data_IF_220726252599
#
_entry.id   IF_220726252599
#
_cell.length_a   1.000
_cell.length_b   1.000
_cell.length_c   1.000
_cell.angle_alpha   90.00
_cell.angle_beta   90.00
_cell.angle_gamma   90.00
#
_symmetry.space_group_name_H-M   'P 1'
#
loop_
_entity.id
_entity.type
_entity.pdbx_description
1 polymer ?
#
# COMPACT_ATOMS: atom_id res chain seq x y z
N UNK A 1 -3.64 -39.27 -0.13
CA UNK A 1 -4.74 -37.98 -0.57
C UNK A 1 -5.38 -38.32 -1.73
N UNK A 2 -7.10 -39.24 -1.33
CA UNK A 2 -7.56 -39.31 -2.14
C UNK A 2 -7.93 -38.43 -3.29
N UNK A 3 -8.27 -38.43 -4.52
CA UNK A 3 -8.52 -37.77 -5.86
C UNK A 3 -9.61 -36.67 -5.35
N UNK A 4 -10.88 -37.30 -4.99
CA UNK A 4 -11.80 -36.47 -4.61
C UNK A 4 -11.60 -35.18 -3.31
N UNK A 5 -10.68 -35.81 -2.13
CA UNK A 5 -10.29 -34.93 -1.34
C UNK A 5 -9.30 -33.60 -2.09
N UNK A 6 -8.58 -33.63 -2.98
CA UNK A 6 -7.97 -33.01 -3.49
C UNK A 6 -8.82 -31.52 -4.73
N UNK A 7 -9.90 -32.29 -5.01
CA UNK A 7 -10.89 -31.71 -5.86
C UNK A 7 -11.24 -31.00 -4.85
N UNK A 8 -12.09 -31.55 -3.72
CA UNK A 8 -12.82 -30.64 -2.61
C UNK A 8 -11.82 -29.42 -1.86
N UNK A 9 -10.82 -29.64 -2.12
CA UNK A 9 -9.74 -28.68 -1.28
C UNK A 9 -9.75 -27.91 -2.03
N UNK A 10 -9.73 -27.73 -3.62
CA UNK A 10 -9.17 -26.92 -4.81
C UNK A 10 -10.51 -25.81 -4.66
N UNK A 11 -11.54 -26.48 -5.06
CA UNK A 11 -12.69 -25.50 -4.95
C UNK A 11 -13.25 -24.78 -3.71
N UNK A 12 -13.19 -25.65 -2.02
CA UNK A 12 -13.28 -24.65 -1.15
C UNK A 12 -12.42 -23.43 -1.13
N UNK A 13 -10.94 -23.43 -1.78
CA UNK A 13 -9.98 -22.64 -1.87
C UNK A 13 -10.46 -21.51 -3.04
N UNK A 14 -10.97 -21.79 -3.81
CA UNK A 14 -11.17 -20.88 -5.04
C UNK A 14 -12.88 -20.30 -4.61
N UNK A 15 -13.84 -20.84 -3.56
CA UNK A 15 -14.70 -20.11 -3.20
C UNK A 15 -14.08 -19.24 -1.83
N UNK A 16 -13.52 -19.48 -1.26
CA UNK A 16 -12.69 -18.55 -0.30
C UNK A 16 -12.08 -17.39 -1.07
N UNK A 17 -11.40 -17.77 -2.34
CA UNK A 17 -10.88 -16.36 -2.77
C UNK A 17 -11.87 -15.30 -3.30
N UNK A 18 -13.21 -16.02 -4.14
CA UNK A 18 -14.14 -15.39 -4.27
C UNK A 18 -14.77 -14.70 -3.43
N UNK A 19 -15.08 -14.90 -2.50
CA UNK A 19 -15.36 -15.12 -0.56
C UNK A 19 -14.52 -13.25 -0.03
N UNK A 20 -13.07 -13.64 -0.63
CA UNK A 20 -12.41 -12.63 -0.11
C UNK A 20 -12.44 -11.11 -0.65
N UNK A 21 -12.49 -11.59 -2.59
CA UNK A 21 -12.75 -10.62 -3.34
C UNK A 21 -13.93 -9.50 -3.30
N UNK A 22 -15.19 -10.58 -2.97
CA UNK A 22 -16.39 -9.94 -3.20
C UNK A 22 -17.23 -9.33 -1.56
N UNK A 23 -16.37 -9.98 -0.60
CA UNK A 23 -16.91 -9.73 0.71
C UNK A 23 -15.85 -8.47 1.61
N UNK A 24 -14.82 -8.57 1.34
CA UNK A 24 -14.30 -7.61 1.76
C UNK A 24 -14.39 -5.74 1.27
N UNK A 25 -14.67 -5.06 2.02
CA UNK A 25 -14.64 -3.56 1.26
C UNK A 25 -13.41 -3.21 0.83
N UNK A 26 -12.89 -2.85 -0.82
CA UNK A 26 -12.11 -2.11 -0.74
C UNK A 26 -11.21 -1.52 -0.13
N UNK A 27 -11.53 -0.87 0.64
CA UNK A 27 -11.13 0.73 1.75
C UNK A 27 -10.36 -0.58 3.04
N UNK A 28 -10.78 -2.00 3.44
CA UNK A 28 -10.23 -2.79 4.20
C UNK A 28 -8.94 -3.48 3.66
N UNK A 29 -9.13 -3.64 1.74
CA UNK A 29 -7.94 -4.27 1.36
C UNK A 29 -6.80 -3.49 1.45
N UNK A 30 -7.69 -1.95 0.99
CA UNK A 30 -6.25 -1.28 0.68
C UNK A 30 -5.42 -0.51 1.83
N UNK A 31 -5.58 -0.87 2.99
CA UNK A 31 -5.00 -0.26 4.73
C UNK A 31 -4.34 -1.73 4.47
N UNK A 32 -4.31 -2.97 4.13
CA UNK A 32 -3.58 -4.57 4.79
C UNK A 32 -3.42 -5.02 3.06
N UNK A 33 -3.46 -4.28 2.34
CA UNK A 33 -2.75 -4.49 0.79
C UNK A 33 -1.43 -4.49 1.13
N UNK A 34 -0.84 -3.73 1.48
CA UNK A 34 0.63 -3.82 2.14
C UNK A 34 1.51 -5.11 2.51
N UNK A 35 0.43 -4.94 3.60
CA UNK A 35 1.27 -6.12 4.83
C UNK A 35 0.30 -7.80 3.89
N UNK A 36 -0.48 -7.83 2.80
CA UNK A 36 -0.55 -9.05 2.28
C UNK A 36 0.32 -8.93 1.29
N UNK A 37 0.57 -8.08 0.01
CA UNK A 37 1.76 -7.95 -0.81
C UNK A 37 3.25 -8.31 0.07
N UNK A 38 3.74 -8.04 1.34
CA UNK A 38 4.47 -8.64 2.22
C UNK A 38 4.90 -10.14 2.30
N UNK A 39 3.04 -10.39 2.88
CA UNK A 39 3.00 -12.25 3.06
C UNK A 39 3.40 -12.77 2.14
N UNK A 40 2.49 -12.52 1.26
CA UNK A 40 2.86 -13.23 -0.29
C UNK A 40 4.65 -13.30 -1.12
N UNK A 41 5.07 -11.94 -0.67
CA UNK A 41 6.35 -11.99 -1.36
C UNK A 41 7.30 -13.10 -0.34
N UNK A 42 6.85 -13.34 1.10
CA UNK A 42 8.31 -14.13 2.08
C UNK A 42 7.40 -15.67 1.67
N UNK A 43 6.06 -15.69 1.30
CA UNK A 43 6.07 -16.83 0.95
C UNK A 43 6.43 -17.64 -0.64
N UNK A 44 6.08 -16.48 -1.28
CA UNK A 44 6.94 -16.77 -2.87
C UNK A 44 8.64 -16.84 -2.69
N UNK A 45 9.04 -16.11 -1.38
CA UNK A 45 10.80 -16.17 -1.27
C UNK A 45 11.02 -17.77 -0.75
N UNK A 46 10.27 -18.06 -0.01
CA UNK A 46 10.50 -19.81 0.53
C UNK A 46 10.30 -20.85 -0.26
N UNK A 47 9.07 -20.68 -1.12
CA UNK A 47 9.09 -21.20 -2.28
C UNK A 47 9.77 -21.26 -3.19
N UNK A 48 10.25 -20.54 -3.85
CA UNK A 48 10.91 -19.98 -4.78
C UNK A 48 12.12 -21.47 -4.41
N UNK A 49 12.70 -20.43 -2.84
CA UNK A 49 13.99 -21.67 -2.12
C UNK A 49 13.88 -22.82 -2.30
N UNK A 50 12.84 -23.14 -1.57
CA UNK A 50 12.19 -24.78 -1.35
C UNK A 50 12.23 -25.35 -2.98
N UNK A 51 11.82 -25.04 -4.11
CA UNK A 51 11.71 -24.85 -5.90
C UNK A 51 13.51 -25.52 -6.49
N UNK A 52 13.97 -24.47 -6.30
CA UNK A 52 15.44 -24.04 -6.69
C UNK A 52 16.37 -25.17 -5.69
N UNK A 53 16.31 -25.86 -4.34
CA UNK A 53 17.15 -26.53 -3.79
C UNK A 53 16.62 -28.04 -4.10
N UNK A 54 15.06 -28.16 -4.14
CA UNK A 54 14.41 -29.75 -4.44
C UNK A 54 14.08 -30.31 -5.70
N UNK A 55 15.12 -29.58 -7.06
CA UNK A 55 15.16 -30.08 -8.25
C UNK A 55 15.83 -31.80 -8.38
N UNK A 56 16.49 -32.06 -7.44
CA UNK A 56 16.85 -33.51 -7.62
C UNK A 56 15.89 -34.45 -7.25
N UNK A 57 14.47 -34.39 -7.02
CA UNK A 57 13.87 -35.36 -6.14
C UNK A 57 11.98 -35.59 -7.03
N UNK A 58 12.12 -34.76 -8.07
CA UNK A 58 10.61 -34.03 -8.35
C UNK A 58 10.02 -35.64 -9.43
N UNK A 59 8.93 -35.96 -8.30
CA UNK A 59 8.43 -37.60 -8.55
C UNK A 59 6.32 -36.43 -8.47
N UNK A 60 5.80 -36.67 -9.03
CA UNK A 60 4.25 -36.92 -9.22
C UNK A 60 3.62 -36.68 -8.76
N UNK A 61 3.85 -36.18 -7.07
CA UNK A 61 2.91 -35.52 -5.64
C UNK A 61 2.89 -34.11 -6.23
N UNK A 62 3.71 -33.22 -6.98
CA UNK A 62 3.87 -32.15 -7.20
C UNK A 62 3.10 -31.20 -7.91
N UNK A 63 2.06 -31.57 -8.59
CA UNK A 63 1.13 -30.56 -9.03
C UNK A 63 0.15 -30.24 -8.01
N UNK A 64 0.16 -30.38 -6.83
CA UNK A 64 -0.41 -29.50 -5.82
C UNK A 64 0.45 -28.68 -5.39
N UNK A 65 1.60 -28.70 -5.36
CA UNK A 65 2.54 -27.97 -4.92
C UNK A 65 2.81 -26.41 -5.78
N UNK A 66 2.72 -26.81 -7.61
CA UNK A 66 2.66 -26.06 -8.62
C UNK A 66 1.56 -25.37 -8.52
N UNK A 67 0.18 -25.73 -8.08
CA UNK A 67 -0.83 -24.96 -7.90
C UNK A 67 -0.83 -23.81 -6.99
N UNK A 68 -0.25 -24.10 -5.69
CA UNK A 68 -0.05 -23.43 -4.44
C UNK A 68 1.08 -22.46 -5.05
N UNK A 69 2.00 -22.71 -5.28
CA UNK A 69 2.67 -21.50 -6.18
C UNK A 69 2.42 -20.67 -6.99
N UNK A 70 1.31 -21.22 -7.81
CA UNK A 70 0.81 -20.66 -8.71
C UNK A 70 -0.08 -19.49 -8.29
N UNK A 71 -0.77 -19.64 -7.43
CA UNK A 71 -2.10 -18.82 -6.73
C UNK A 71 -0.87 -17.70 -5.85
N UNK A 72 0.03 -18.24 -5.23
CA UNK A 72 1.19 -16.65 -4.05
C UNK A 72 1.69 -16.79 -5.72
N UNK A 73 2.01 -16.69 -6.43
CA UNK A 73 2.58 -15.40 -7.30
C UNK A 73 1.10 -14.28 -8.14
N UNK A 74 0.01 -15.39 -8.10
CA UNK A 74 -1.34 -14.52 -8.63
C UNK A 74 -1.17 -13.30 -7.37
N UNK A 75 -1.69 -14.02 -6.21
CA UNK A 75 -1.93 -13.25 -5.23
C UNK A 75 -0.97 -12.13 -5.32
N UNK A 76 0.33 -12.28 -5.41
CA UNK A 76 1.58 -10.85 -5.09
C UNK A 76 1.41 -10.43 -6.31
N UNK A 77 1.45 -10.70 -7.75
CA UNK A 77 1.09 -9.79 -8.71
C UNK A 77 -0.27 -8.73 -8.81
N UNK A 78 -1.21 -9.75 -8.06
CA UNK A 78 -2.51 -8.24 -8.16
C UNK A 78 -2.71 -7.76 -6.86
N UNK A 79 -1.97 -7.78 -5.65
CA UNK A 79 -1.72 -6.79 -4.75
C UNK A 79 -0.76 -5.89 -5.38
N UNK A 80 0.27 -6.01 -5.44
CA UNK A 80 1.68 -5.36 -6.15
C UNK A 80 1.07 -4.73 -7.38
N UNK A 81 0.01 -4.89 -8.19
CA UNK A 81 -0.65 -4.21 -8.96
C UNK A 81 -1.68 -3.37 -8.53
N UNK A 82 -2.19 -3.82 -7.72
CA UNK A 82 -3.52 -2.37 -7.29
C UNK A 82 -2.45 -1.68 -5.81
N UNK A 83 -1.73 -1.75 -5.52
CA UNK A 83 -0.73 -1.06 -4.74
C UNK A 83 -0.30 0.72 -6.01
N UNK A 84 0.59 -0.35 -6.66
CA UNK A 84 1.11 0.60 -8.24
C UNK A 84 0.26 1.11 -8.75
N UNK A 85 -1.05 0.90 -8.96
CA UNK A 85 -2.23 2.02 -9.45
C UNK A 85 -2.43 3.24 -8.45
N UNK A 86 -2.58 2.28 -7.76
CA UNK A 86 -3.00 3.53 -6.49
C UNK A 86 -1.95 4.75 -5.80
N UNK A 87 -0.49 4.18 -6.26
CA UNK A 87 0.45 5.41 -6.05
C UNK A 87 0.85 6.15 -7.11
N UNK A 88 0.54 5.77 -8.51
CA UNK A 88 0.44 6.32 -9.60
C UNK A 88 -0.96 7.00 -9.73
N UNK A 89 -1.65 6.61 -9.59
CA UNK A 89 -3.32 7.02 -9.63
C UNK A 89 -3.13 8.64 -8.86
N UNK A 90 -2.90 8.63 -7.57
CA UNK A 90 -2.28 9.83 -5.95
C UNK A 90 -1.43 10.82 -7.22
N UNK A 91 -0.42 10.10 -7.40
CA UNK A 91 0.81 10.91 -8.11
C UNK A 91 0.05 11.40 -9.46
N UNK A 92 -0.80 11.16 -10.28
CA UNK A 92 -1.58 11.99 -11.39
C UNK A 92 -2.29 12.75 -11.17
N UNK A 93 -3.09 12.52 -10.29
CA UNK A 93 -3.80 13.34 -9.39
C UNK A 93 -3.53 14.81 -9.08
N UNK A 94 -2.58 14.36 -8.01
CA UNK A 94 -1.54 15.51 -7.29
C UNK A 94 -1.03 16.36 -8.65
N UNK A 95 -0.83 16.10 -9.57
CA UNK A 95 0.01 16.52 -11.39
C UNK A 95 -1.67 17.20 -11.62
N UNK A 96 -2.87 16.74 -11.83
CA UNK A 96 -3.96 16.91 -12.99
C UNK A 96 -4.89 17.87 -12.00
N UNK A 97 -5.50 17.27 -10.99
CA UNK A 97 -6.52 17.38 -10.47
C UNK A 97 -6.52 17.97 -9.04
N UNK A 98 -5.71 18.77 -8.65
CA UNK A 98 -5.26 19.27 -7.23
C UNK A 98 -5.62 20.72 -7.02
N UNK A 99 -5.97 21.03 -5.86
CA UNK A 99 -6.86 22.08 -5.11
C UNK A 99 -5.74 22.71 -3.89
N UNK A 100 -5.70 23.97 -3.76
CA UNK A 100 -5.03 24.86 -2.94
C UNK A 100 -5.72 25.68 -2.03
N UNK A 101 -5.38 25.39 -0.48
CA UNK A 101 -5.80 26.12 0.46
C UNK A 101 -4.93 26.19 1.09
N UNK A 102 -5.46 27.05 2.59
CA UNK A 102 -5.00 27.53 3.84
C UNK A 102 -4.67 26.23 4.73
N UNK A 103 -3.58 25.71 4.78
CA UNK A 103 -3.79 25.04 6.15
C UNK A 103 -2.68 25.50 7.30
N UNK A 104 -2.87 25.16 8.65
CA UNK A 104 -2.22 25.00 9.18
C UNK A 104 -1.64 24.17 10.23
N UNK A 105 -0.03 24.20 10.30
CA UNK A 105 0.90 23.29 11.25
C UNK A 105 0.62 22.86 12.62
N UNK A 106 0.35 21.32 12.49
CA UNK A 106 -0.25 21.62 14.02
C UNK A 106 0.77 20.37 14.86
N UNK A 107 1.48 19.35 13.92
CA UNK A 107 2.49 18.98 14.68
C UNK A 107 3.72 18.69 13.69
N UNK A 108 4.79 18.29 14.65
CA UNK A 108 5.84 17.64 13.51
C UNK A 108 7.01 17.30 14.19
N UNK A 109 7.62 15.95 13.40
CA UNK A 109 8.88 15.05 14.08
C UNK A 109 9.96 14.83 13.21
N UNK A 110 11.04 15.21 13.30
CA UNK A 110 11.86 14.35 12.61
C UNK A 110 12.75 13.00 13.27
N UNK A 111 12.25 12.00 12.12
CA UNK A 111 12.67 10.99 11.40
C UNK A 111 14.06 10.83 11.40
N UNK A 112 14.88 10.34 12.02
CA UNK A 112 16.30 10.47 12.10
C UNK A 112 16.63 8.49 11.91
N UNK A 113 17.10 8.59 10.44
CA UNK A 113 17.77 7.48 9.98
C UNK A 113 19.33 7.59 9.53
N UNK A 114 19.99 6.35 9.77
CA UNK A 114 21.17 6.59 9.77
C UNK A 114 21.70 7.48 8.70
N UNK A 115 21.32 7.23 7.80
CA UNK A 115 22.42 8.26 6.66
C UNK A 115 21.00 9.40 5.70
N UNK A 116 19.63 9.49 6.08
CA UNK A 116 19.04 10.41 5.52
C UNK A 116 18.15 10.74 6.75
N UNK A 117 18.40 12.17 7.01
CA UNK A 117 16.89 12.94 7.57
C UNK A 117 16.01 13.24 6.96
N UNK A 118 14.55 12.77 7.35
CA UNK A 118 13.47 13.04 7.17
C UNK A 118 12.59 14.02 8.44
N UNK A 119 11.83 14.53 8.07
CA UNK A 119 10.84 15.02 9.22
C UNK A 119 9.63 14.61 8.35
N UNK A 120 8.21 14.61 9.41
CA UNK A 120 6.86 14.07 9.39
C UNK A 120 6.25 15.87 9.54
N UNK A 121 5.48 16.19 8.95
CA UNK A 121 4.87 16.95 9.50
C UNK A 121 3.37 16.76 8.91
N UNK A 122 2.67 17.19 9.99
CA UNK A 122 0.97 17.39 10.18
C UNK A 122 0.44 18.75 10.11
N UNK A 123 -0.63 18.91 8.89
CA UNK A 123 -1.61 20.37 8.79
C UNK A 123 -2.68 19.61 8.53
N UNK A 124 -3.43 20.82 9.33
CA UNK A 124 -4.85 20.71 9.42
C UNK A 124 -5.49 21.63 8.40
N UNK A 125 -6.07 21.69 7.71
CA UNK A 125 -6.66 22.16 6.49
C UNK A 125 -8.48 21.78 6.39
N UNK A 126 -9.20 23.07 6.04
CA UNK A 126 -10.40 22.95 5.64
C UNK A 126 -10.34 23.13 3.89
N UNK A 127 -11.42 21.50 2.97
CA UNK A 127 -11.15 21.22 1.80
C UNK A 127 -12.32 22.49 1.38
N UNK A 128 -12.65 22.01 -0.08
CA UNK A 128 -13.75 22.84 -0.84
C UNK A 128 -15.04 22.39 -0.08
N UNK A 129 -15.38 21.56 -0.12
CA UNK A 129 -16.54 21.15 0.41
C UNK A 129 -16.94 21.09 2.22
N UNK A 130 -15.78 21.84 2.86
CA UNK A 130 -15.76 22.87 3.93
C UNK A 130 -15.43 21.15 5.05
N UNK A 131 -15.37 20.07 4.76
CA UNK A 131 -14.42 19.12 5.84
C UNK A 131 -12.99 19.15 6.37
N UNK A 132 -13.02 19.48 7.50
CA UNK A 132 -11.58 19.30 8.21
C UNK A 132 -10.85 18.25 7.98
N UNK A 133 -9.54 18.06 7.42
CA UNK A 133 -8.96 16.96 7.45
C UNK A 133 -7.41 17.21 8.17
N UNK A 134 -6.93 16.16 8.71
CA UNK A 134 -5.46 16.54 8.99
C UNK A 134 -4.54 15.45 8.27
N UNK A 135 -4.00 15.75 7.35
CA UNK A 135 -2.57 14.98 6.42
C UNK A 135 -1.61 15.34 7.13
N UNK A 136 -0.57 13.94 6.20
CA UNK A 136 0.72 14.37 7.04
C UNK A 136 1.37 14.50 5.41
N UNK A 137 2.70 14.95 5.40
CA UNK A 137 3.70 15.44 4.58
C UNK A 137 5.34 14.79 4.61
N UNK A 138 5.93 14.41 4.04
CA UNK A 138 7.44 14.12 4.27
C UNK A 138 8.39 15.09 3.93
N UNK A 139 8.84 16.01 4.96
CA UNK A 139 9.69 16.84 4.44
C UNK A 139 11.46 16.47 4.56
N UNK A 140 11.93 17.12 3.81
CA UNK A 140 13.42 17.07 3.87
C UNK A 140 13.71 18.34 5.81
N UNK A 141 14.85 17.39 6.42
CA UNK A 141 15.29 18.16 7.76
C UNK A 141 15.20 19.50 7.50
N UNK A 142 15.83 20.14 6.43
CA UNK A 142 16.18 21.54 5.94
C UNK A 142 15.13 22.36 5.58
N UNK A 143 14.06 21.47 4.85
CA UNK A 143 12.54 22.62 4.89
C UNK A 143 12.20 22.17 5.85
N UNK A 144 12.18 21.49 7.11
CA UNK A 144 11.24 21.08 8.73
C UNK A 144 11.82 22.58 9.33
N UNK A 145 12.88 22.46 9.10
CA UNK A 145 13.40 23.74 10.41
C UNK A 145 12.93 25.39 9.66
N UNK A 146 12.40 25.07 8.72
CA UNK A 146 11.78 26.65 8.19
C UNK A 146 10.38 26.61 8.75
N UNK A 147 9.75 25.37 9.28
CA UNK A 147 8.07 25.15 9.37
C UNK A 147 8.43 25.52 11.18
N UNK A 148 7.46 26.09 11.62
CA UNK A 148 6.70 26.20 13.27
C UNK A 148 4.93 26.05 13.36
N UNK A 149 4.77 25.17 14.51
CA UNK A 149 3.45 24.82 14.72
C UNK A 149 2.65 26.27 14.60
N UNK A 150 1.74 26.05 14.52
CA UNK A 150 1.13 26.87 14.18
C UNK A 150 0.87 27.98 13.47
N UNK A 151 1.89 27.75 12.27
CA UNK A 151 2.10 28.70 11.00
C UNK A 151 0.89 28.14 9.91
N UNK A 152 0.38 29.10 9.27
CA UNK A 152 -0.30 28.96 8.19
C UNK A 152 0.48 28.56 6.81
N UNK A 153 0.36 27.66 6.05
CA UNK A 153 0.84 27.30 4.99
C UNK A 153 0.23 27.03 3.84
N UNK A 154 0.39 27.40 2.51
CA UNK A 154 -0.26 26.68 1.36
C UNK A 154 -0.06 25.16 1.06
N UNK A 155 -1.18 24.49 1.22
CA UNK A 155 -1.01 23.50 1.16
C UNK A 155 -2.18 22.95 -0.62
N UNK A 156 -1.29 22.21 -1.35
CA UNK A 156 -2.25 21.39 -2.08
C UNK A 156 -2.40 19.67 -2.11
N UNK A 157 -3.52 19.80 -2.17
CA UNK A 157 -4.34 18.10 -2.03
C UNK A 157 -5.02 18.11 -3.19
N UNK A 158 -5.14 16.30 -3.26
CA UNK A 158 -6.24 15.89 -3.94
C UNK A 158 -7.56 15.62 -3.67
N UNK A 159 -8.39 16.01 -5.11
CA UNK A 159 -10.06 16.22 -4.26
C UNK A 159 -10.28 15.01 -3.94
N UNK A 160 -9.68 13.68 -5.27
CA UNK A 160 -10.45 12.57 -4.45
C UNK A 160 -9.46 12.06 -3.34
N UNK A 161 -8.40 12.37 -3.00
CA UNK A 161 -7.49 11.50 -1.62
C UNK A 161 -7.19 13.16 -0.63
N UNK A 162 -8.33 13.33 -0.27
CA UNK A 162 -7.70 14.78 0.90
C UNK A 162 -5.92 14.86 1.64
N UNK A 163 -6.11 13.64 2.00
CA UNK A 163 -4.57 12.88 3.01
C UNK A 163 -3.31 13.22 2.16
N UNK A 164 -3.41 12.99 0.69
CA UNK A 164 -2.65 13.63 0.23
C UNK A 164 -1.75 14.95 -0.22
N UNK A 165 -1.13 15.45 0.09
CA UNK A 165 -0.60 16.71 0.60
C UNK A 165 0.68 17.33 -0.13
N UNK A 166 0.97 18.39 -0.57
CA UNK A 166 1.97 18.75 -0.84
C UNK A 166 2.05 20.44 -0.39
N UNK A 167 3.12 20.69 0.79
CA UNK A 167 3.30 22.15 0.81
C UNK A 167 4.12 22.97 0.01
N UNK A 168 3.08 23.83 -0.89
CA UNK A 168 3.90 24.89 -1.72
C UNK A 168 4.70 26.24 -1.00
N UNK A 169 6.06 25.74 -1.10
CA UNK A 169 6.66 27.21 -0.12
C UNK A 169 6.43 28.91 -1.07
N UNK A 170 6.63 29.79 -1.23
CA UNK A 170 6.15 30.91 -1.41
C UNK A 170 7.65 31.39 -2.41
#
# INVERSE_FOLDING_TARGET
MKDSQKRIIAAVSILIILVIIFVLPLGVLTEYLIALTMLFGVSLSIFSGMFLFSFKNIRESESFGFVVFGLIIFFFVISGGIIYYQTVQESDEMMNDSLVTTGKIVDGYILKKRNNASAEIKVAFVTADGQEILASEIVTEKEFEHYYIGEEVKVKYSKSSPNVIDIIGE
#
